data_IF_962663782502
#
_entry.id   IF_962663782502
#
_cell.length_a   1.000
_cell.length_b   1.000
_cell.length_c   1.000
_cell.angle_alpha   90.00
_cell.angle_beta   90.00
_cell.angle_gamma   90.00
#
_symmetry.space_group_name_H-M   'P 1'
#
loop_
_entity.id
_entity.type
_entity.pdbx_description
1 polymer ?
#
# COMPACT_ATOMS: atom_id res chain seq x y z
N UNK A 1 4.32 -20.26 -10.18
CA UNK A 1 6.47 -20.10 -10.62
C UNK A 1 6.58 -18.69 -9.69
N UNK A 2 5.60 -17.60 -9.40
CA UNK A 2 6.39 -16.36 -9.29
C UNK A 2 6.28 -16.78 -7.63
N UNK A 3 5.95 -17.60 -6.97
CA UNK A 3 5.84 -17.66 -5.71
C UNK A 3 7.42 -17.22 -5.09
N UNK A 4 8.34 -18.00 -5.26
CA UNK A 4 9.80 -17.64 -4.85
C UNK A 4 10.17 -16.44 -4.64
N UNK A 5 9.70 -15.42 -5.59
CA UNK A 5 9.98 -14.40 -5.44
C UNK A 5 9.40 -13.12 -4.36
N UNK A 6 8.32 -13.70 -3.73
CA UNK A 6 7.64 -13.34 -2.85
C UNK A 6 8.74 -13.13 -1.56
N UNK A 7 9.49 -14.28 -1.37
CA UNK A 7 10.25 -14.44 -0.34
C UNK A 7 11.55 -13.19 -0.09
N UNK A 8 11.73 -12.56 -1.56
CA UNK A 8 13.14 -11.99 -1.44
C UNK A 8 12.74 -10.54 -1.62
N UNK A 9 14.02 -10.12 -1.40
CA UNK A 9 14.04 -8.46 -2.01
C UNK A 9 14.17 -8.39 -3.20
N UNK A 10 13.11 -7.71 -3.82
CA UNK A 10 13.30 -7.64 -5.77
C UNK A 10 14.94 -6.75 -6.06
N UNK A 11 15.45 -7.69 -7.07
CA UNK A 11 16.80 -6.70 -7.42
C UNK A 11 15.79 -7.02 -9.10
N UNK A 12 16.72 -6.55 -10.22
CA UNK A 12 16.76 -6.29 -11.37
C UNK A 12 16.43 -7.91 -11.94
N UNK A 13 17.55 -8.66 -11.43
CA UNK A 13 17.35 -10.13 -11.80
C UNK A 13 16.10 -10.87 -11.17
N UNK A 14 15.04 -10.57 -10.06
CA UNK A 14 14.17 -11.27 -9.42
C UNK A 14 12.97 -10.45 -9.55
N UNK A 15 12.33 -10.14 -10.48
CA UNK A 15 11.29 -9.50 -10.32
C UNK A 15 10.57 -10.32 -11.25
N UNK A 16 9.17 -10.45 -10.60
CA UNK A 16 8.07 -11.70 -11.34
C UNK A 16 8.09 -11.39 -12.82
N UNK A 17 7.69 -12.28 -13.43
CA UNK A 17 7.35 -12.06 -14.61
C UNK A 17 6.29 -11.58 -14.99
N UNK A 18 4.84 -11.14 -13.91
CA UNK A 18 3.70 -10.63 -14.22
C UNK A 18 4.43 -8.97 -13.92
N UNK A 19 5.42 -8.40 -13.31
CA UNK A 19 5.45 -7.21 -13.24
C UNK A 19 6.85 -6.72 -14.21
N UNK A 20 7.61 -7.93 -14.46
CA UNK A 20 8.02 -7.64 -15.76
C UNK A 20 7.83 -7.47 -16.92
N UNK A 21 6.68 -7.74 -17.25
CA UNK A 21 5.75 -7.79 -18.51
C UNK A 21 4.90 -6.16 -18.67
N UNK A 22 5.44 -5.57 -17.27
CA UNK A 22 4.27 -4.54 -17.18
C UNK A 22 5.01 -3.17 -17.39
N UNK A 23 4.46 -2.03 -18.16
CA UNK A 23 5.50 -1.24 -18.59
C UNK A 23 5.44 0.12 -17.49
N UNK A 24 5.88 0.07 -16.34
CA UNK A 24 5.50 1.14 -15.73
C UNK A 24 6.46 2.66 -16.52
N UNK A 25 6.29 3.25 -16.72
CA UNK A 25 7.00 4.79 -17.10
C UNK A 25 8.22 4.91 -15.92
N UNK A 26 8.93 5.33 -16.26
CA UNK A 26 10.09 5.86 -15.96
C UNK A 26 10.13 6.37 -14.28
N UNK A 27 8.86 7.73 -14.81
CA UNK A 27 8.86 7.92 -13.77
C UNK A 27 8.03 7.34 -12.47
N UNK A 28 7.27 6.48 -12.71
CA UNK A 28 6.44 5.90 -11.70
C UNK A 28 7.74 4.83 -10.91
N UNK A 29 8.41 4.40 -11.62
CA UNK A 29 9.14 3.75 -11.15
C UNK A 29 10.13 4.12 -10.36
N UNK A 30 10.68 5.09 -10.39
CA UNK A 30 11.44 5.72 -9.58
C UNK A 30 10.62 6.24 -8.26
N UNK A 31 9.17 6.92 -8.51
CA UNK A 31 8.28 7.23 -7.62
C UNK A 31 8.44 6.04 -6.36
N UNK A 32 7.97 4.68 -7.11
CA UNK A 32 8.04 3.65 -6.54
C UNK A 32 9.07 2.72 -5.75
N UNK A 33 10.20 3.12 -6.32
CA UNK A 33 11.54 2.84 -5.54
C UNK A 33 11.82 4.01 -4.10
N UNK A 34 11.28 5.00 -4.74
CA UNK A 34 11.33 5.67 -3.59
C UNK A 34 10.77 5.35 -2.39
N UNK A 35 9.64 5.11 -2.74
CA UNK A 35 8.64 4.92 -1.95
C UNK A 35 9.03 3.36 -1.11
N UNK A 36 9.51 2.68 -2.12
CA UNK A 36 10.29 1.32 -1.04
C UNK A 36 11.21 1.69 -0.06
N UNK A 37 11.76 2.57 -0.22
CA UNK A 37 13.38 3.02 0.43
C UNK A 37 12.93 3.42 1.56
N UNK A 38 11.71 3.87 2.13
CA UNK A 38 11.03 4.32 3.22
C UNK A 38 10.54 3.13 3.64
N UNK A 39 10.31 1.83 3.57
CA UNK A 39 9.74 0.87 4.46
C UNK A 39 10.87 0.01 4.78
N UNK A 40 11.23 0.50 6.10
CA UNK A 40 12.44 -0.18 6.56
C UNK A 40 12.18 -0.59 7.63
N UNK A 41 11.00 -1.82 8.24
CA UNK A 41 10.33 -2.08 9.44
C UNK A 41 11.07 -3.99 8.54
N UNK A 42 11.49 -4.82 9.49
CA UNK A 42 11.28 -6.13 9.19
C UNK A 42 9.87 -6.26 8.99
N UNK A 43 9.70 -7.16 8.33
CA UNK A 43 8.57 -8.01 8.22
C UNK A 43 7.27 -7.15 8.07
N UNK A 44 7.21 -5.94 6.88
CA UNK A 44 5.99 -5.67 6.61
C UNK A 44 4.99 -5.60 6.17
N UNK A 45 4.01 -4.91 6.68
CA UNK A 45 2.78 -5.12 5.22
C UNK A 45 2.47 -3.87 4.82
N UNK A 46 1.92 -4.33 3.39
CA UNK A 46 1.63 -2.87 2.91
C UNK A 46 -0.20 -2.94 2.72
N UNK A 47 -0.80 -1.68 2.56
CA UNK A 47 -2.25 -1.49 2.28
C UNK A 47 -2.27 -0.42 1.25
N UNK A 48 -2.95 -0.51 0.28
CA UNK A 48 -2.87 0.07 -1.13
C UNK A 48 -4.25 1.03 -1.27
N UNK A 49 -4.50 2.12 -1.00
CA UNK A 49 -6.13 2.93 -1.43
C UNK A 49 -5.56 4.09 -1.76
N UNK A 50 -6.54 4.21 -2.30
CA UNK A 50 -8.25 3.57 -2.21
C UNK A 50 -7.92 2.47 -3.72
N UNK A 51 -6.62 2.45 -4.65
CA UNK A 51 -6.91 1.68 -5.59
C UNK A 51 -5.15 1.56 -6.20
N UNK A 52 -5.13 1.26 -7.63
CA UNK A 52 -3.98 0.59 -7.93
C UNK A 52 -3.59 -0.59 -7.39
N UNK A 53 -3.62 -1.55 -7.54
CA UNK A 53 -3.90 -2.55 -6.52
C UNK A 53 -2.60 -3.31 -7.28
N UNK A 54 -1.96 -2.89 -8.76
CA UNK A 54 -1.00 -3.35 -9.61
C UNK A 54 -0.21 -2.65 -8.57
N UNK A 55 0.48 -2.18 -8.19
CA UNK A 55 2.24 -2.13 -7.74
C UNK A 55 1.74 -3.11 -6.12
N UNK A 56 0.71 -3.70 -5.74
CA UNK A 56 0.90 -4.93 -5.30
C UNK A 56 2.02 -5.62 -5.56
N UNK A 57 1.74 -6.27 -6.41
CA UNK A 57 3.30 -6.86 -7.50
C UNK A 57 5.03 -6.37 -7.26
N UNK A 58 4.57 -4.85 -7.65
CA UNK A 58 5.77 -4.40 -7.45
C UNK A 58 6.35 -4.64 -6.24
N UNK A 59 5.98 -4.44 -4.96
CA UNK A 59 6.58 -4.44 -3.44
C UNK A 59 6.78 -5.69 -3.03
N UNK A 60 5.88 -6.10 -3.72
CA UNK A 60 6.04 -8.24 -2.65
C UNK A 60 5.42 -8.34 -1.63
N UNK A 61 4.98 -7.20 -0.82
CA UNK A 61 4.86 -7.22 0.66
C UNK A 61 3.50 -8.47 0.83
N UNK A 62 3.55 -8.40 2.26
CA UNK A 62 2.18 -9.12 2.62
C UNK A 62 1.25 -8.35 2.59
N UNK A 63 -0.29 -8.61 1.89
CA UNK A 63 -1.61 -7.70 2.32
C UNK A 63 -2.03 -7.53 3.69
N UNK A 64 -2.21 -7.27 4.30
CA UNK A 64 -3.26 -7.43 5.54
C UNK A 64 -4.47 -7.66 5.72
N UNK A 65 -5.54 -7.19 4.05
CA UNK A 65 -6.98 -7.87 4.23
C UNK A 65 -6.95 -8.68 2.90
N UNK A 66 -7.83 -9.54 2.86
CA UNK A 66 -7.96 -10.17 1.32
C UNK A 66 -8.52 -9.39 0.02
N UNK A 67 -9.24 -7.98 0.54
CA UNK A 67 -10.28 -7.13 -0.43
C UNK A 67 -8.55 -6.96 -1.27
N UNK A 68 -8.67 -6.59 -2.99
CA UNK A 68 -7.76 -6.15 -3.55
C UNK A 68 -8.21 -4.80 -4.10
N UNK A 69 -9.64 -5.07 -4.61
CA UNK A 69 -10.15 -3.87 -5.20
C UNK A 69 -11.25 -3.50 -4.49
N UNK A 70 -11.61 -1.88 -3.76
CA UNK A 70 -12.04 -1.02 -3.37
C UNK A 70 -12.96 0.03 -4.27
N UNK A 71 -12.68 -0.81 -5.40
CA UNK A 71 -13.88 -0.02 -6.47
C UNK A 71 -15.01 -0.42 -6.77
N UNK A 72 -16.49 0.07 -6.47
CA UNK A 72 -17.55 -0.53 -7.07
C UNK A 72 -18.40 -0.38 -5.67
N UNK A 73 -19.36 -1.73 -5.58
CA UNK A 73 -19.97 -1.50 -4.42
C UNK A 73 -19.31 -1.81 -3.04
N UNK A 74 -19.29 -1.23 -1.89
CA UNK A 74 -18.98 -1.39 -0.82
C UNK A 74 -20.17 -1.36 0.63
N UNK A 75 -20.12 -1.95 1.52
CA UNK A 75 -20.91 -2.34 2.46
C UNK A 75 -20.18 -1.94 3.40
N UNK A 76 -21.15 -2.02 4.64
CA UNK A 76 -20.77 -1.60 5.54
C UNK A 76 -19.54 -2.27 6.30
N UNK A 77 -20.49 -3.59 5.90
CA UNK A 77 -19.63 -4.81 6.59
C UNK A 77 -18.40 -5.24 6.14
N UNK A 78 -18.09 -4.95 5.11
CA UNK A 78 -16.82 -5.18 4.08
C UNK A 78 -15.72 -4.02 4.29
N UNK A 79 -16.53 -2.67 5.08
CA UNK A 79 -15.56 -1.71 5.36
C UNK A 79 -14.95 -2.03 6.67
N UNK A 80 -16.19 -2.57 7.67
CA UNK A 80 -15.77 -3.02 9.00
C UNK A 80 -14.53 -4.24 8.74
N UNK A 81 -14.75 -5.00 7.99
CA UNK A 81 -13.71 -6.36 7.63
C UNK A 81 -12.12 -5.43 7.63
N UNK A 82 -12.33 -4.95 6.72
CA UNK A 82 -11.18 -4.20 6.04
C UNK A 82 -10.41 -3.46 7.34
N UNK A 83 -11.28 -2.34 8.19
CA UNK A 83 -10.23 -1.88 9.24
C UNK A 83 -10.02 -2.64 10.60
N UNK A 84 -10.56 -3.77 10.49
CA UNK A 84 -10.43 -4.80 12.02
C UNK A 84 -9.36 -5.31 11.00
N UNK A 85 -8.90 -5.88 9.74
CA UNK A 85 -7.81 -6.47 9.08
C UNK A 85 -6.58 -5.53 9.09
N UNK A 86 -6.86 -3.98 8.97
CA UNK A 86 -5.93 -2.94 9.00
C UNK A 86 -5.46 -3.27 10.79
N UNK A 87 -6.13 -3.18 11.55
CA UNK A 87 -6.15 -3.04 13.31
C UNK A 87 -5.31 -4.27 13.51
N UNK A 88 -5.18 -5.33 12.76
CA UNK A 88 -4.41 -6.35 13.48
C UNK A 88 -3.38 -6.27 12.93
N UNK A 89 -3.08 -6.11 11.89
CA UNK A 89 -1.43 -5.81 10.87
C UNK A 89 -0.34 -5.22 12.02
N UNK A 90 0.73 -6.45 11.45
CA UNK A 90 1.99 -5.56 12.25
C UNK A 90 2.84 -4.82 11.34
N UNK A 91 3.23 -3.66 11.88
CA UNK A 91 4.48 -3.12 10.98
C UNK A 91 3.51 -2.85 9.93
N UNK A 92 2.41 -1.57 9.62
CA UNK A 92 1.04 -1.81 8.70
C UNK A 92 2.08 -0.31 8.09
N UNK A 93 1.91 -0.34 6.65
CA UNK A 93 1.96 0.63 5.83
C UNK A 93 1.21 0.70 4.76
N UNK A 94 1.11 1.89 4.48
CA UNK A 94 -0.42 2.28 3.69
C UNK A 94 0.25 3.33 2.81
N UNK A 95 -0.05 2.84 1.84
CA UNK A 95 0.52 3.35 0.05
C UNK A 95 -0.49 4.79 -0.20
N UNK A 96 -0.99 5.74 -0.35
CA UNK A 96 -2.15 6.02 -0.16
C UNK A 96 -2.01 7.43 -1.46
N UNK A 97 -3.20 7.58 -2.59
CA UNK A 97 -3.03 8.04 -3.22
C UNK A 97 -4.25 9.14 -2.67
N UNK A 98 -3.41 10.54 -2.58
CA UNK A 98 -4.26 11.71 -1.73
C UNK A 98 -4.96 11.82 -2.16
N UNK A 99 -5.19 12.18 -3.88
CA UNK A 99 -6.44 12.79 -4.05
C UNK A 99 -7.55 12.09 -4.49
N UNK A 100 -7.39 10.88 -4.80
CA UNK A 100 -8.78 9.52 -4.87
C UNK A 100 -8.96 9.22 -3.70
N UNK A 101 -8.24 9.19 -2.74
CA UNK A 101 -8.57 8.98 -1.48
C UNK A 101 -9.54 9.83 -0.77
N UNK A 102 -9.69 11.48 -0.64
CA UNK A 102 -10.13 12.44 -0.58
C UNK A 102 -11.40 12.23 -1.40
N UNK A 103 -11.78 12.23 -2.43
CA UNK A 103 -12.82 11.75 -3.53
C UNK A 103 -13.87 10.55 -2.84
N UNK A 104 -12.90 9.54 -2.60
CA UNK A 104 -13.23 8.28 -2.03
C UNK A 104 -14.15 8.38 -0.84
N UNK A 105 -13.31 8.57 0.07
CA UNK A 105 -13.90 8.98 1.78
C UNK A 105 -14.14 7.91 2.24
N UNK A 106 -15.47 7.71 3.23
CA UNK A 106 -15.72 6.97 3.50
C UNK A 106 -14.58 6.31 4.62
N UNK A 107 -15.39 5.44 5.47
CA UNK A 107 -14.69 5.05 7.15
C UNK A 107 -13.48 4.24 7.02
N UNK A 108 -12.76 3.53 5.88
CA UNK A 108 -11.61 3.41 5.83
C UNK A 108 -10.91 4.25 5.99
N UNK A 109 -10.83 5.53 5.13
CA UNK A 109 -9.99 6.92 4.90
C UNK A 109 -9.70 7.49 6.14
N UNK A 110 -11.07 7.88 6.71
CA UNK A 110 -11.55 7.83 8.26
C UNK A 110 -10.23 7.11 9.18
N UNK A 111 -10.40 5.78 9.48
CA UNK A 111 -9.35 5.27 9.56
C UNK A 111 -8.20 5.61 9.59
N UNK A 112 -7.75 5.54 8.37
CA UNK A 112 -6.55 5.93 7.88
C UNK A 112 -6.17 7.32 8.46
N UNK A 113 -6.49 8.23 8.21
CA UNK A 113 -6.34 9.52 8.68
C UNK A 113 -6.38 9.75 10.32
N UNK A 114 -6.85 9.00 11.15
CA UNK A 114 -6.76 8.54 12.83
C UNK A 114 -6.20 7.71 13.08
N UNK A 115 -5.11 6.86 12.53
CA UNK A 115 -4.79 5.51 13.03
C UNK A 115 -3.27 5.73 12.17
N UNK A 116 -2.98 6.76 11.56
CA UNK A 116 -1.41 6.61 10.60
C UNK A 116 -0.91 8.10 10.67
N UNK A 117 0.26 8.14 10.24
CA UNK A 117 0.65 9.46 10.19
C UNK A 117 1.29 8.96 8.68
N UNK A 118 1.92 10.54 8.16
CA UNK A 118 2.49 10.44 6.79
C UNK A 118 4.29 10.21 7.16
N UNK A 119 4.67 9.45 6.71
CA UNK A 119 6.13 9.33 6.61
C UNK A 119 7.01 10.02 5.62
N UNK A 120 6.08 9.86 4.14
CA UNK A 120 6.94 10.54 3.00
C UNK A 120 6.21 10.97 1.54
N UNK A 121 6.38 11.45 1.11
CA UNK A 121 6.00 11.75 0.04
C UNK A 121 6.74 11.42 -1.44
N UNK A 122 5.97 11.39 -2.28
CA UNK A 122 6.32 11.40 -3.55
C UNK A 122 6.05 11.81 -4.98
N UNK A 123 6.58 12.43 -6.32
CA UNK A 123 5.95 12.71 -7.21
C UNK A 123 5.05 11.64 -7.75
N UNK A 124 3.90 11.98 -8.20
CA UNK A 124 2.93 10.36 -8.73
C UNK A 124 2.06 11.25 -10.05
N UNK A 125 2.55 11.05 -11.16
CA UNK A 125 2.19 12.01 -12.11
C UNK A 125 1.95 13.38 -11.91
N UNK A 126 0.38 13.92 -12.05
CA UNK A 126 0.82 15.29 -11.81
C UNK A 126 0.28 15.68 -10.17
N UNK A 127 0.24 14.78 -9.24
CA UNK A 127 -0.24 14.54 -7.94
C UNK A 127 1.07 14.25 -7.02
N UNK A 128 0.85 13.85 -5.91
CA UNK A 128 1.63 12.95 -5.54
C UNK A 128 1.05 11.66 -4.41
N UNK A 129 2.01 10.98 -4.27
CA UNK A 129 1.44 9.48 -3.89
C UNK A 129 2.19 9.94 -2.25
N UNK A 130 1.60 9.13 -1.07
CA UNK A 130 2.14 8.99 0.44
C UNK A 130 2.22 7.93 0.82
N UNK A 131 3.35 7.97 1.87
CA UNK A 131 3.96 6.58 2.48
C UNK A 131 2.89 7.08 3.97
N UNK A 132 2.16 5.94 4.32
CA UNK A 132 1.68 6.45 5.81
C UNK A 132 2.04 4.92 6.33
N UNK A 133 2.32 5.25 7.63
CA UNK A 133 2.48 4.48 9.25
C UNK A 133 1.85 4.13 10.30
N UNK A 134 1.12 3.13 10.85
CA UNK A 134 0.14 3.40 11.94
C UNK A 134 1.44 3.95 13.30
N UNK A 135 0.76 4.69 13.62
CA UNK A 135 0.83 5.18 15.07
C UNK A 135 0.79 4.32 16.19
N UNK A 136 2.22 4.18 16.60
CA UNK A 136 2.53 3.38 17.50
C UNK A 136 1.72 3.83 19.05
N UNK A 137 1.07 3.59 19.28
CA UNK A 137 0.32 3.97 20.63
C UNK A 137 1.03 3.80 21.65
N UNK A 138 2.11 3.49 22.53
CA UNK A 138 2.26 3.15 23.77
C UNK A 138 1.36 3.23 24.67
N UNK A 139 0.66 2.45 24.56
CA UNK A 139 0.13 2.65 25.63
C UNK A 139 0.41 2.58 27.01
N UNK A 140 0.48 3.08 27.98
CA UNK A 140 1.27 2.49 29.06
C UNK A 140 0.60 3.32 29.92
#
# INVERSE_FOLDING_TARGET
RYIGALAHPWTQDSVPDSIAGLDFPPSTTATLSQIQSAITDSSPSLFIFPENTIYYEYFGLPRPTRYLYLTGERTAKTESEIIANLESASNLYILVFPVKAAQRGGDIWSWIESHTKSITTAPYQSTIVELRQTILTTSN
#
